data_IF_083452947628
#
_entry.id   IF_083452947628
#
_cell.length_a   1.000
_cell.length_b   1.000
_cell.length_c   1.000
_cell.angle_alpha   90.00
_cell.angle_beta   90.00
_cell.angle_gamma   90.00
#
_symmetry.space_group_name_H-M   'P 1'
#
loop_
_entity.id
_entity.type
_entity.pdbx_description
1 polymer ?
#
# COMPACT_ATOMS: atom_id res chain seq x y z
N UNK A 1 69.89 -48.09 2.39
CA UNK A 1 68.63 -49.18 1.93
C UNK A 1 67.29 -48.31 1.09
N UNK A 2 67.33 -48.72 0.10
CA UNK A 2 65.87 -48.63 -0.58
C UNK A 2 65.13 -47.53 -0.50
N UNK A 3 64.92 -46.42 -1.74
CA UNK A 3 63.92 -46.28 -2.67
C UNK A 3 62.99 -45.05 -2.21
N UNK A 4 62.13 -44.44 -3.38
CA UNK A 4 61.02 -43.87 -3.92
C UNK A 4 60.17 -43.61 -2.94
N UNK A 5 59.60 -42.61 -2.99
CA UNK A 5 58.07 -42.20 -3.51
C UNK A 5 57.38 -41.21 -3.43
N UNK A 6 57.54 -39.82 -4.31
CA UNK A 6 56.10 -39.36 -4.99
C UNK A 6 55.30 -38.26 -3.64
N UNK A 7 55.22 -37.02 -4.68
CA UNK A 7 54.23 -36.23 -4.59
C UNK A 7 55.13 -34.57 -4.07
N UNK A 8 55.00 -33.79 -4.95
CA UNK A 8 54.16 -33.11 -5.35
C UNK A 8 54.17 -31.41 -6.09
N UNK A 9 54.03 -32.23 -7.79
CA UNK A 9 53.60 -31.34 -8.48
C UNK A 9 52.63 -30.53 -8.29
N UNK A 10 52.02 -29.45 -8.11
CA UNK A 10 51.09 -29.23 -8.09
C UNK A 10 50.74 -27.51 -8.25
N UNK A 11 51.86 -26.66 -9.45
CA UNK A 11 51.34 -25.12 -9.67
C UNK A 11 51.55 -24.71 -11.10
N UNK A 12 50.05 -25.57 -11.36
CA UNK A 12 49.91 -25.11 -13.15
C UNK A 12 48.34 -25.52 -13.26
N UNK A 13 47.79 -25.16 -12.89
CA UNK A 13 45.95 -25.00 -13.32
C UNK A 13 45.42 -23.77 -13.03
N UNK A 14 45.48 -22.66 -12.39
CA UNK A 14 44.58 -21.92 -11.95
C UNK A 14 44.51 -20.52 -13.09
N UNK A 15 45.25 -20.81 -13.72
CA UNK A 15 45.40 -19.05 -14.80
C UNK A 15 44.43 -19.62 -16.31
N UNK A 16 44.18 -20.36 -16.85
CA UNK A 16 43.16 -20.60 -17.98
C UNK A 16 41.90 -20.58 -17.45
N UNK A 17 41.09 -20.57 -16.29
CA UNK A 17 39.99 -20.07 -16.02
C UNK A 17 39.52 -18.47 -15.92
N UNK A 18 40.74 -17.82 -14.96
CA UNK A 18 40.13 -16.38 -15.24
C UNK A 18 40.43 -15.81 -16.32
N UNK A 19 41.44 -16.09 -17.56
CA UNK A 19 41.11 -15.75 -19.27
C UNK A 19 39.48 -15.60 -19.99
N UNK A 20 39.14 -16.79 -19.59
CA UNK A 20 37.98 -16.83 -20.22
C UNK A 20 36.34 -16.28 -19.59
N UNK A 21 36.65 -16.09 -18.51
CA UNK A 21 35.60 -15.29 -17.37
C UNK A 21 35.90 -13.72 -17.95
N UNK A 22 37.18 -12.91 -17.85
CA UNK A 22 37.25 -12.13 -18.64
C UNK A 22 36.71 -11.71 -20.14
N UNK A 23 37.19 -12.52 -21.13
CA UNK A 23 36.62 -12.95 -22.64
C UNK A 23 35.30 -12.83 -22.35
N UNK A 24 34.75 -14.16 -21.70
CA UNK A 24 32.77 -13.73 -21.71
C UNK A 24 32.36 -12.48 -21.46
N UNK A 25 32.95 -11.42 -20.11
CA UNK A 25 32.40 -10.25 -19.67
C UNK A 25 32.57 -9.11 -20.94
N UNK A 26 33.97 -9.08 -21.84
CA UNK A 26 33.93 -8.65 -23.31
C UNK A 26 33.32 -8.61 -23.76
N UNK A 27 32.83 -9.63 -24.47
CA UNK A 27 31.78 -9.91 -25.58
C UNK A 27 30.61 -9.81 -24.89
N UNK A 28 30.15 -10.20 -24.17
CA UNK A 28 28.64 -9.33 -23.10
C UNK A 28 28.31 -8.06 -23.14
N UNK A 29 30.12 -6.98 -23.20
CA UNK A 29 30.13 -5.22 -23.67
C UNK A 29 30.45 -5.05 -24.71
N UNK A 30 30.47 -6.32 -25.60
CA UNK A 30 30.48 -5.83 -27.02
C UNK A 30 29.35 -5.80 -27.81
N UNK A 31 28.04 -6.70 -27.21
CA UNK A 31 26.90 -6.74 -27.60
C UNK A 31 26.00 -5.21 -27.04
N UNK A 32 25.75 -5.11 -26.07
CA UNK A 32 25.77 -3.82 -25.69
C UNK A 32 26.11 -2.98 -26.10
N UNK A 33 27.37 -2.32 -26.47
CA UNK A 33 27.86 -1.63 -27.12
C UNK A 33 27.17 -1.28 -28.33
N UNK A 34 27.29 -2.56 -29.24
CA UNK A 34 26.48 -2.74 -30.41
C UNK A 34 25.05 -2.41 -30.35
N UNK A 35 24.04 -2.03 -29.58
CA UNK A 35 22.74 -2.28 -29.45
C UNK A 35 22.90 -0.47 -29.43
N UNK A 36 23.49 0.49 -29.21
CA UNK A 36 23.77 1.73 -29.07
C UNK A 36 24.53 2.62 -30.37
N UNK A 37 24.68 1.92 -31.05
CA UNK A 37 25.03 2.95 -32.30
C UNK A 37 24.14 2.70 -33.51
N UNK A 38 23.03 3.29 -33.79
CA UNK A 38 22.54 4.00 -34.65
C UNK A 38 21.83 5.79 -34.38
N UNK A 39 22.21 6.18 -35.03
CA UNK A 39 21.32 7.58 -35.61
C UNK A 39 21.78 8.90 -35.09
N UNK A 40 22.96 9.91 -35.22
CA UNK A 40 22.72 11.05 -34.72
C UNK A 40 21.74 12.23 -36.00
N UNK A 41 21.36 12.63 -35.28
CA UNK A 41 20.68 14.45 -36.27
C UNK A 41 19.49 15.17 -35.15
N UNK A 42 20.20 16.21 -34.54
CA UNK A 42 19.31 17.61 -34.19
C UNK A 42 18.01 17.44 -34.96
N UNK A 43 17.01 17.54 -34.22
CA UNK A 43 15.75 18.87 -34.24
C UNK A 43 14.51 18.42 -33.28
N UNK A 44 13.62 19.23 -32.44
CA UNK A 44 12.72 19.63 -31.91
C UNK A 44 11.87 18.65 -31.44
N UNK A 45 11.82 18.65 -30.33
CA UNK A 45 11.22 17.58 -29.27
C UNK A 45 9.72 18.08 -28.65
N UNK A 46 9.32 17.03 -29.50
CA UNK A 46 7.69 16.65 -28.97
C UNK A 46 7.73 15.50 -27.67
N UNK A 47 6.73 15.27 -26.66
CA UNK A 47 6.82 14.97 -25.52
C UNK A 47 6.63 13.27 -25.55
N UNK A 48 6.19 12.58 -26.85
CA UNK A 48 5.74 11.35 -26.56
C UNK A 48 6.73 10.39 -27.45
N UNK A 49 7.98 10.37 -27.40
CA UNK A 49 8.76 9.61 -28.59
C UNK A 49 9.31 7.99 -28.03
N UNK A 50 8.87 6.94 -28.47
CA UNK A 50 8.99 6.01 -27.45
C UNK A 50 10.24 5.25 -26.82
N UNK A 51 12.07 6.36 -27.46
CA UNK A 51 12.97 5.86 -27.17
C UNK A 51 13.05 7.00 -25.88
N UNK A 52 12.54 7.37 -25.25
CA UNK A 52 13.13 8.48 -24.01
C UNK A 52 12.58 7.71 -23.10
N UNK A 53 11.76 6.69 -22.93
CA UNK A 53 11.48 5.98 -21.86
C UNK A 53 12.64 4.50 -21.17
N UNK A 54 13.62 4.54 -21.63
CA UNK A 54 14.48 3.30 -21.80
C UNK A 54 13.61 1.48 -21.86
N UNK A 55 12.28 1.76 -23.08
CA UNK A 55 12.09 1.01 -22.73
C UNK A 55 12.67 -0.34 -23.62
N UNK A 56 12.89 -1.33 -23.41
CA UNK A 56 13.33 -2.92 -23.57
C UNK A 56 12.74 -3.08 -25.08
N UNK A 57 13.43 -3.75 -25.86
CA UNK A 57 12.58 -4.70 -26.93
C UNK A 57 11.14 -5.09 -26.39
N UNK A 58 10.92 -6.23 -25.39
CA UNK A 58 9.89 -6.48 -24.82
C UNK A 58 8.49 -5.59 -24.81
N UNK A 59 9.22 -4.09 -23.46
CA UNK A 59 8.50 -3.25 -23.44
C UNK A 59 7.88 -2.39 -24.96
N UNK A 60 8.69 -2.55 -25.81
CA UNK A 60 8.21 -2.11 -26.82
C UNK A 60 7.10 -3.07 -27.44
N UNK A 61 7.62 -4.02 -27.84
CA UNK A 61 6.72 -4.85 -28.15
C UNK A 61 5.13 -5.49 -27.97
N UNK A 62 5.42 -5.33 -26.16
CA UNK A 62 4.33 -5.15 -25.37
C UNK A 62 3.78 -3.75 -25.75
N UNK A 63 3.69 -2.67 -25.61
CA UNK A 63 3.60 -1.46 -25.99
C UNK A 63 2.53 -1.43 -27.23
N UNK A 64 3.35 -2.10 -28.29
CA UNK A 64 2.69 -2.16 -29.58
C UNK A 64 1.83 -3.32 -29.31
N UNK A 65 0.96 -4.17 -28.30
CA UNK A 65 0.35 -4.98 -28.42
C UNK A 65 0.78 -6.42 -29.34
N UNK A 66 1.96 -6.70 -29.91
CA UNK A 66 2.12 -6.92 -30.81
C UNK A 66 2.26 -8.90 -30.17
N UNK A 67 1.82 -9.82 -30.08
CA UNK A 67 1.75 -10.85 -29.68
C UNK A 67 2.86 -11.53 -29.68
N UNK A 68 2.70 -12.22 -31.52
CA UNK A 68 3.51 -12.16 -32.12
C UNK A 68 5.10 -12.15 -31.98
N UNK A 69 5.38 -10.83 -32.01
CA UNK A 69 6.80 -10.49 -31.75
C UNK A 69 7.21 -10.77 -29.58
N UNK A 70 6.36 -10.88 -28.75
CA UNK A 70 6.58 -11.35 -27.43
C UNK A 70 6.70 -13.11 -27.28
N UNK A 71 5.98 -13.30 -28.44
CA UNK A 71 6.23 -14.76 -28.07
C UNK A 71 7.31 -15.31 -29.02
N UNK A 72 7.97 -14.51 -29.77
CA UNK A 72 9.43 -15.12 -30.57
C UNK A 72 10.37 -14.09 -29.53
N UNK A 73 10.45 -13.00 -28.96
CA UNK A 73 11.13 -12.74 -27.67
C UNK A 73 11.39 -14.05 -26.48
N UNK A 74 10.35 -14.30 -26.27
CA UNK A 74 9.98 -15.71 -25.33
C UNK A 74 11.07 -16.96 -25.97
N UNK A 75 10.76 -17.28 -26.86
CA UNK A 75 10.95 -18.36 -27.35
C UNK A 75 12.81 -18.26 -27.16
N UNK A 76 13.36 -17.09 -27.71
CA UNK A 76 15.19 -16.96 -28.08
C UNK A 76 15.57 -16.94 -26.39
N UNK A 77 14.35 -16.52 -25.32
CA UNK A 77 15.15 -16.66 -24.20
C UNK A 77 14.53 -17.86 -23.43
N UNK A 78 13.65 -18.93 -24.12
CA UNK A 78 13.82 -20.20 -23.10
C UNK A 78 15.65 -20.81 -22.80
N UNK A 79 15.00 -20.93 -21.32
CA UNK A 79 16.42 -21.97 -20.92
C UNK A 79 17.55 -20.76 -20.22
N UNK A 80 17.67 -19.98 -20.29
CA UNK A 80 18.48 -18.63 -19.28
C UNK A 80 18.00 -17.28 -19.57
N UNK A 81 17.90 -16.68 -19.08
CA UNK A 81 17.48 -15.24 -18.26
C UNK A 81 15.90 -14.48 -18.41
N UNK A 82 14.92 -15.25 -18.83
CA UNK A 82 13.84 -15.42 -18.69
C UNK A 82 13.21 -14.71 -17.73
N UNK A 83 13.76 -14.68 -16.61
CA UNK A 83 13.43 -14.02 -15.46
C UNK A 83 13.99 -12.68 -15.37
N UNK A 84 15.27 -12.70 -16.01
CA UNK A 84 15.83 -10.73 -15.90
C UNK A 84 14.69 -10.00 -16.71
N UNK A 85 14.62 -10.67 -17.81
CA UNK A 85 13.70 -9.85 -19.09
C UNK A 85 12.56 -9.73 -18.19
N UNK A 86 11.61 -10.27 -17.46
CA UNK A 86 10.42 -9.92 -17.32
C UNK A 86 10.42 -9.09 -15.91
N UNK A 87 11.66 -9.36 -15.44
CA UNK A 87 11.91 -8.17 -13.76
C UNK A 87 12.55 -6.86 -14.54
N UNK A 88 13.15 -6.83 -15.71
CA UNK A 88 13.43 -5.60 -16.02
C UNK A 88 12.37 -4.51 -16.02
N UNK A 89 13.02 -3.44 -15.88
CA UNK A 89 12.30 -1.94 -15.61
C UNK A 89 12.82 -1.36 -16.30
N UNK A 90 12.09 -0.40 -17.19
CA UNK A 90 12.32 1.08 -18.10
C UNK A 90 12.81 2.13 -17.16
N UNK A 91 12.80 3.15 -17.60
CA UNK A 91 13.40 4.76 -16.94
C UNK A 91 12.34 4.80 -15.46
N UNK A 92 10.80 4.67 -16.02
CA UNK A 92 9.82 5.30 -15.20
C UNK A 92 9.38 4.18 -13.98
N UNK A 93 10.25 2.83 -14.11
CA UNK A 93 10.34 1.74 -13.34
C UNK A 93 9.32 0.64 -13.63
N UNK A 94 8.77 0.68 -15.20
CA UNK A 94 7.32 -0.16 -15.36
C UNK A 94 8.28 -1.25 -16.03
N UNK A 95 7.39 -2.56 -15.48
CA UNK A 95 8.02 -3.81 -16.03
C UNK A 95 6.96 -3.79 -17.69
N UNK A 96 8.04 -4.95 -18.25
CA UNK A 96 6.77 -4.98 -19.13
C UNK A 96 5.56 -5.21 -19.12
N UNK A 97 4.94 -6.28 -18.41
CA UNK A 97 3.90 -6.79 -17.73
C UNK A 97 3.01 -5.49 -17.30
N UNK A 98 3.51 -5.00 -16.36
CA UNK A 98 2.87 -2.58 -16.23
C UNK A 98 2.41 -2.40 -17.31
N UNK A 99 3.39 -2.23 -18.56
CA UNK A 99 2.88 -1.79 -19.73
C UNK A 99 2.04 -2.18 -20.81
N UNK A 100 1.95 -3.85 -20.41
CA UNK A 100 0.88 -4.51 -21.10
C UNK A 100 -0.44 -4.14 -20.45
N UNK A 101 -0.37 -4.06 -18.96
CA UNK A 101 -1.62 -3.85 -18.38
C UNK A 101 -1.98 -2.37 -18.31
N UNK A 102 -1.17 -1.56 -18.38
CA UNK A 102 -1.23 0.00 -19.06
C UNK A 102 -2.09 0.05 -20.34
N UNK A 103 -2.17 -0.83 -21.03
CA UNK A 103 -2.53 -0.34 -22.52
C UNK A 103 -3.68 -1.92 -22.78
N UNK A 104 -4.16 -2.52 -21.74
CA UNK A 104 -5.20 -3.26 -22.25
C UNK A 104 -4.93 -4.72 -22.63
N UNK A 105 -3.52 -4.68 -22.70
CA UNK A 105 -3.56 -5.68 -23.79
C UNK A 105 -3.62 -6.82 -23.37
N UNK A 106 -5.13 -7.74 -23.33
CA UNK A 106 -5.06 -9.03 -21.98
C UNK A 106 -4.60 -10.14 -23.32
N UNK A 107 -4.11 -10.41 -24.22
CA UNK A 107 -3.56 -11.30 -25.00
C UNK A 107 -2.16 -11.72 -24.71
N UNK A 108 -1.47 -10.62 -24.53
CA UNK A 108 -0.26 -10.31 -24.44
C UNK A 108 -0.02 -10.74 -22.95
N UNK A 109 -0.76 -10.12 -22.37
CA UNK A 109 -1.41 -10.64 -20.67
C UNK A 109 -0.85 -12.40 -20.15
N UNK A 110 -2.01 -12.59 -20.81
CA UNK A 110 -2.12 -14.05 -20.51
C UNK A 110 -1.10 -14.71 -21.25
N UNK A 111 -0.05 -14.45 -22.30
CA UNK A 111 1.06 -14.93 -22.23
C UNK A 111 2.39 -14.81 -21.30
N UNK A 112 2.55 -13.52 -20.74
CA UNK A 112 3.00 -13.39 -19.48
C UNK A 112 2.94 -14.45 -18.69
N UNK A 113 1.67 -14.79 -18.26
CA UNK A 113 1.05 -15.30 -17.14
C UNK A 113 1.11 -16.72 -16.92
N UNK A 114 2.09 -17.32 -18.43
CA UNK A 114 2.32 -18.47 -18.63
C UNK A 114 4.53 -18.76 -17.95
N UNK A 115 5.12 -18.05 -17.74
CA UNK A 115 5.90 -17.97 -17.02
C UNK A 115 6.42 -16.55 -16.27
N UNK A 116 5.22 -16.00 -15.86
CA UNK A 116 5.55 -15.29 -14.24
C UNK A 116 5.80 -15.69 -13.43
N UNK A 117 6.51 -15.79 -11.81
CA UNK A 117 5.84 -15.79 -10.80
C UNK A 117 5.52 -14.59 -9.73
N UNK A 118 5.15 -14.55 -8.53
CA UNK A 118 4.23 -13.42 -7.63
C UNK A 118 4.96 -12.29 -7.64
N UNK A 119 6.49 -12.84 -7.59
CA UNK A 119 7.40 -11.96 -6.88
C UNK A 119 7.75 -10.52 -7.97
N UNK A 120 7.71 -11.42 -9.28
CA UNK A 120 8.16 -10.43 -11.10
C UNK A 120 6.70 -9.98 -11.34
N UNK A 121 5.66 -10.26 -10.99
CA UNK A 121 4.30 -9.71 -11.17
C UNK A 121 4.35 -8.76 -10.50
N UNK A 122 4.60 -8.37 -8.58
CA UNK A 122 4.30 -7.43 -7.75
C UNK A 122 5.23 -6.30 -8.05
N UNK A 123 5.79 -6.19 -8.90
CA UNK A 123 7.06 -5.38 -9.04
C UNK A 123 6.34 -4.00 -9.53
N UNK A 124 7.00 -2.99 -8.46
CA UNK A 124 6.09 -1.60 -8.23
C UNK A 124 6.95 -0.78 -9.34
N UNK A 125 6.48 0.01 -10.26
CA UNK A 125 7.04 1.23 -10.60
C UNK A 125 6.95 2.58 -10.23
N UNK A 126 7.66 3.09 -10.34
CA UNK A 126 8.43 4.33 -9.84
C UNK A 126 6.93 5.14 -9.29
N UNK A 127 5.88 4.97 -9.58
CA UNK A 127 5.03 5.53 -9.15
C UNK A 127 4.54 5.08 -7.57
N UNK A 128 5.23 3.40 -7.34
CA UNK A 128 4.16 3.05 -6.31
C UNK A 128 3.34 1.89 -7.03
N UNK A 129 2.74 1.67 -8.09
CA UNK A 129 1.98 0.87 -8.52
C UNK A 129 2.29 -0.62 -9.56
N UNK A 130 1.91 -1.44 -9.22
CA UNK A 130 2.03 -3.32 -10.08
C UNK A 130 1.14 -3.18 -11.07
N UNK A 131 1.78 -4.02 -12.21
CA UNK A 131 0.91 -4.05 -13.17
C UNK A 131 -0.62 -4.68 -12.88
N UNK A 132 -1.06 -5.24 -11.59
CA UNK A 132 -2.09 -5.97 -11.28
C UNK A 132 -2.65 -4.39 -10.83
N UNK A 133 -2.79 -2.87 -10.33
CA UNK A 133 -3.17 -1.93 -9.77
C UNK A 133 -3.40 -0.97 -11.44
N UNK A 134 -3.02 -1.42 -11.75
CA UNK A 134 -2.84 -0.41 -13.31
C UNK A 134 -4.00 -1.58 -14.25
N UNK A 135 -3.95 -2.75 -14.62
CA UNK A 135 -4.90 -3.78 -15.53
C UNK A 135 -6.37 -3.16 -14.42
N UNK A 136 -6.39 -3.38 -13.46
CA UNK A 136 -7.78 -3.18 -12.64
C UNK A 136 -8.89 -1.84 -13.02
N UNK A 137 -7.27 -0.72 -13.07
CA UNK A 137 -7.97 1.02 -13.79
C UNK A 137 -8.39 0.44 -15.18
N UNK A 138 -7.60 -0.31 -16.39
CA UNK A 138 -7.85 0.10 -17.58
C UNK A 138 -9.23 -0.55 -17.70
N UNK A 139 -9.64 -1.65 -17.17
CA UNK A 139 -11.13 -2.03 -17.42
C UNK A 139 -12.05 -1.08 -16.27
N UNK A 140 -12.25 0.07 -16.64
CA UNK A 140 -13.28 1.13 -14.95
C UNK A 140 -14.59 0.03 -14.96
N UNK A 141 -15.18 -0.54 -15.53
CA UNK A 141 -16.15 -1.22 -15.80
C UNK A 141 -16.29 -2.44 -15.02
N UNK A 142 -15.18 -2.97 -14.67
CA UNK A 142 -15.07 -4.23 -13.64
C UNK A 142 -14.93 -3.81 -12.48
N UNK A 143 -14.09 -2.72 -12.18
CA UNK A 143 -14.31 -2.24 -10.85
C UNK A 143 -15.04 -1.61 -10.40
N UNK A 144 -15.83 -0.77 -11.26
CA UNK A 144 -16.88 -0.04 -11.04
C UNK A 144 -17.97 -1.16 -10.16
N UNK A 145 -18.27 -1.71 -11.06
CA UNK A 145 -19.28 -2.86 -10.58
C UNK A 145 -19.08 -3.53 -9.54
N UNK A 146 -17.91 -4.08 -9.72
CA UNK A 146 -17.12 -4.41 -7.66
C UNK A 146 -16.91 -3.48 -6.99
N UNK A 147 -17.05 -2.31 -6.71
CA UNK A 147 -17.70 -1.17 -6.19
C UNK A 147 -18.69 -1.01 -5.49
N UNK A 148 -19.71 -0.51 -6.69
CA UNK A 148 -21.09 -0.78 -6.32
C UNK A 148 -21.99 -1.77 -5.66
N UNK A 149 -21.57 -3.48 -5.93
CA UNK A 149 -21.90 -4.34 -5.47
C UNK A 149 -21.60 -4.38 -4.12
N UNK A 150 -20.10 -4.03 -3.53
CA UNK A 150 -19.40 -4.14 -2.39
C UNK A 150 -20.28 -2.99 -1.21
N UNK A 151 -20.27 -1.81 -1.73
CA UNK A 151 -21.42 -0.30 -1.39
C UNK A 151 -22.36 -0.74 -0.86
N UNK A 152 -23.44 -1.52 -1.52
CA UNK A 152 -25.19 -2.43 -1.43
C UNK A 152 -24.76 -3.17 -0.40
N UNK A 153 -23.69 -4.19 -0.01
CA UNK A 153 -23.79 -5.25 0.66
C UNK A 153 -23.51 -4.19 2.06
N UNK A 154 -22.06 -2.96 1.85
CA UNK A 154 -22.03 -2.60 2.99
C UNK A 154 -22.86 -1.65 3.47
N UNK A 155 -23.92 -1.08 2.69
CA UNK A 155 -25.30 -0.57 3.55
C UNK A 155 -26.21 -1.10 4.02
N UNK A 156 -26.39 -2.59 3.49
CA UNK A 156 -27.49 -3.26 3.90
C UNK A 156 -27.37 -4.27 5.34
N UNK A 157 -28.29 -3.86 5.96
CA UNK A 157 -28.31 -4.72 7.47
C UNK A 157 -29.02 -6.07 7.23
N UNK A 158 -29.11 -6.50 6.58
CA UNK A 158 -30.00 -7.74 6.16
C UNK A 158 -28.48 -8.69 6.18
N UNK A 159 -27.11 -8.62 6.00
CA UNK A 159 -26.07 -9.12 5.55
C UNK A 159 -25.35 -9.90 7.22
N UNK A 160 -24.83 -10.88 7.34
CA UNK A 160 -24.09 -10.95 8.73
C UNK A 160 -22.96 -10.22 8.40
N UNK A 161 -22.30 -10.35 9.79
CA UNK A 161 -20.41 -9.95 10.01
C UNK A 161 -19.64 -10.10 9.30
N UNK A 162 -19.59 -11.52 9.15
CA UNK A 162 -18.80 -12.49 8.16
C UNK A 162 -19.26 -11.26 6.73
N UNK A 163 -20.07 -11.35 6.49
CA UNK A 163 -20.38 -11.04 4.72
C UNK A 163 -19.97 -9.40 4.81
N UNK A 164 -20.32 -8.63 5.85
CA UNK A 164 -19.87 -7.00 5.62
C UNK A 164 -18.12 -6.97 5.78
N UNK A 165 -17.59 -7.67 6.73
CA UNK A 165 -16.27 -7.99 7.11
C UNK A 165 -15.67 -8.20 5.66
N UNK A 166 -15.94 -9.37 4.77
CA UNK A 166 -15.30 -9.51 3.45
C UNK A 166 -15.71 -8.75 2.18
N UNK A 167 -16.75 -7.88 1.93
CA UNK A 167 -17.18 -7.03 1.39
C UNK A 167 -16.33 -5.40 1.90
N UNK A 168 -15.82 -5.86 2.98
CA UNK A 168 -15.10 -4.14 3.67
C UNK A 168 -13.41 -4.64 2.71
N UNK A 169 -13.28 -6.24 2.83
CA UNK A 169 -11.82 -6.46 2.34
C UNK A 169 -11.65 -6.22 1.03
N UNK A 170 -12.69 -6.68 0.34
CA UNK A 170 -12.94 -6.12 -1.13
C UNK A 170 -12.61 -5.09 -1.24
N UNK A 171 -13.53 -3.79 -0.45
CA UNK A 171 -13.67 -2.17 -0.91
C UNK A 171 -11.93 -1.72 -0.44
N UNK A 172 -11.12 -2.08 0.82
CA UNK A 172 -10.04 -2.05 0.68
C UNK A 172 -9.23 -1.86 0.00
N UNK A 173 -9.39 -3.80 -0.79
CA UNK A 173 -8.47 -3.88 -2.30
C UNK A 173 -8.54 -3.03 -3.35
N UNK A 174 -9.95 -2.55 -3.20
CA UNK A 174 -10.68 -1.90 -4.57
C UNK A 174 -10.39 -0.24 -4.57
N UNK A 175 -9.88 0.12 -3.68
CA UNK A 175 -8.86 1.39 -3.21
C UNK A 175 -7.96 1.20 -3.38
N UNK A 176 -6.92 0.30 -2.69
CA UNK A 176 -6.00 0.16 -2.75
C UNK A 176 -5.27 0.12 -4.57
N UNK A 177 -5.88 -0.68 -5.33
CA UNK A 177 -5.94 -1.09 -6.34
C UNK A 177 -5.54 0.41 -7.38
N UNK A 178 -7.27 1.52 -7.00
CA UNK A 178 -6.74 2.49 -7.46
C UNK A 178 -6.05 3.86 -6.92
N UNK A 179 -5.19 3.80 -5.80
CA UNK A 179 -4.63 4.79 -4.68
C UNK A 179 -3.22 4.44 -4.50
N UNK A 180 -2.26 5.12 -4.24
CA UNK A 180 -0.96 5.16 -3.90
C UNK A 180 -1.14 4.97 -2.39
N UNK A 181 -0.32 4.77 -1.24
CA UNK A 181 -0.41 4.58 -0.29
C UNK A 181 -0.49 5.82 0.58
N UNK A 182 -0.29 7.17 -0.09
CA UNK A 182 -0.55 8.30 0.35
C UNK A 182 -1.95 9.00 0.10
N UNK A 183 -1.77 8.52 -0.79
CA UNK A 183 -3.52 9.11 -1.58
C UNK A 183 -4.42 7.93 -0.89
N UNK A 184 -4.54 6.69 -0.38
CA UNK A 184 -5.00 6.07 0.24
C UNK A 184 -5.33 6.45 1.49
N UNK A 185 -4.17 7.11 2.20
CA UNK A 185 -4.38 7.29 3.72
C UNK A 185 -5.18 8.66 3.67
N UNK A 186 -5.01 9.47 2.83
CA UNK A 186 -5.53 10.98 2.99
C UNK A 186 -7.65 10.12 2.23
N UNK A 187 -7.84 9.24 1.26
CA UNK A 187 -8.80 8.98 1.12
C UNK A 187 -9.91 8.32 2.68
N UNK A 188 -8.48 7.69 2.85
CA UNK A 188 -9.61 7.06 4.49
C UNK A 188 -9.78 8.30 5.30
N UNK A 189 -9.03 9.31 5.91
CA UNK A 189 -9.34 10.02 6.76
C UNK A 189 -10.04 11.27 6.05
N UNK A 190 -10.21 11.55 5.02
CA UNK A 190 -11.40 12.33 4.42
C UNK A 190 -12.91 11.46 4.10
N UNK A 191 -12.38 10.58 3.49
CA UNK A 191 -13.81 9.95 2.79
C UNK A 191 -14.55 9.15 3.83
N UNK A 192 -13.48 8.64 4.80
CA UNK A 192 -14.40 7.12 5.26
C UNK A 192 -14.46 7.78 7.05
N UNK A 193 -13.61 8.35 7.28
CA UNK A 193 -13.72 9.22 8.86
C UNK A 193 -14.33 10.91 8.31
N UNK A 194 -14.53 11.23 7.26
CA UNK A 194 -15.07 12.58 6.98
C UNK A 194 -13.99 13.69 8.26
N UNK A 195 -12.23 13.22 8.35
CA UNK A 195 -11.82 14.51 8.79
C UNK A 195 -11.58 15.29 7.61
N UNK A 196 -11.47 16.79 8.02
CA UNK A 196 -11.58 17.64 7.52
C UNK A 196 -10.66 18.79 7.08
N UNK A 197 -10.48 19.92 7.27
CA UNK A 197 -9.57 20.81 6.79
C UNK A 197 -7.77 20.00 6.46
N UNK A 198 -7.50 18.66 6.44
CA UNK A 198 -6.10 18.09 5.84
C UNK A 198 -5.76 18.79 4.66
N UNK A 199 -4.07 18.92 5.06
CA UNK A 199 -3.51 19.42 3.49
C UNK A 199 -2.35 18.72 3.24
N UNK A 200 -2.96 18.49 1.56
CA UNK A 200 -1.89 17.42 1.37
C UNK A 200 -0.53 18.87 0.13
N UNK A 201 -0.13 18.69 0.04
CA UNK A 201 0.58 19.74 -1.03
C UNK A 201 1.10 18.72 -2.48
N UNK A 202 0.86 17.49 -2.72
CA UNK A 202 1.11 16.94 -3.60
C UNK A 202 -0.41 16.60 -4.21
N UNK A 203 -1.19 16.74 -3.96
CA UNK A 203 -2.65 16.22 -4.46
C UNK A 203 -3.91 16.85 -3.77
N UNK A 204 -5.06 17.17 -4.42
CA UNK A 204 -6.44 17.78 -3.72
C UNK A 204 -6.83 16.23 -3.33
N UNK A 205 -7.71 16.05 -2.51
CA UNK A 205 -8.50 15.19 -2.11
C UNK A 205 -9.73 15.01 -3.39
N UNK A 206 -10.07 16.07 -4.29
CA UNK A 206 -11.01 16.04 -5.17
C UNK A 206 -10.01 14.79 -6.37
N UNK A 207 -8.43 15.11 -6.68
CA UNK A 207 -7.77 14.46 -7.88
C UNK A 207 -7.60 12.75 -6.90
N UNK A 208 -7.96 12.86 -5.86
CA UNK A 208 -7.93 11.11 -5.26
C UNK A 208 -9.18 10.42 -5.67
N UNK A 209 -10.35 11.11 -5.45
CA UNK A 209 -11.67 10.89 -5.46
C UNK A 209 -11.75 10.34 -7.35
N UNK A 210 -11.20 11.15 -7.93
CA UNK A 210 -10.99 11.14 -9.35
C UNK A 210 -10.73 10.25 -10.13
N UNK A 211 -9.85 9.24 -9.13
CA UNK A 211 -9.19 8.23 -9.93
C UNK A 211 -9.73 6.70 -9.02
N UNK A 212 -10.66 6.61 -8.76
CA UNK A 212 -11.67 5.80 -7.73
C UNK A 212 -12.42 5.81 -9.29
N UNK A 213 -12.46 4.82 -9.92
CA UNK A 213 -13.87 4.37 -10.91
C UNK A 213 -15.61 4.16 -10.15
N UNK A 214 -16.20 5.54 -10.17
CA UNK A 214 -16.96 4.66 -9.78
C UNK A 214 -18.25 5.72 -10.14
N UNK A 215 -19.39 5.28 -10.60
CA UNK A 215 -20.36 6.49 -11.23
C UNK A 215 -21.52 6.82 -9.42
N UNK A 216 -21.11 7.80 -9.50
CA UNK A 216 -21.88 8.50 -8.68
C UNK A 216 -21.21 9.52 -7.45
N UNK A 217 -21.55 9.72 -6.14
CA UNK A 217 -20.97 10.31 -5.14
C UNK A 217 -20.36 8.93 -3.82
N UNK A 218 -19.33 8.58 -4.19
CA UNK A 218 -18.71 7.44 -3.10
C UNK A 218 -19.10 8.13 -1.22
N UNK A 219 -18.73 9.45 -1.64
CA UNK A 219 -18.66 9.97 -0.03
C UNK A 219 -19.61 9.83 0.16
N UNK A 220 -20.72 10.14 -0.43
CA UNK A 220 -22.43 10.12 -0.21
C UNK A 220 -22.89 8.49 0.10
N UNK A 221 -22.10 7.46 -0.50
CA UNK A 221 -22.67 6.28 -0.53
C UNK A 221 -21.97 5.52 0.83
N UNK A 222 -20.94 6.03 1.53
CA UNK A 222 -20.14 6.02 3.04
C UNK A 222 -20.92 6.29 3.81
N UNK A 223 -21.35 7.34 3.80
CA UNK A 223 -22.41 8.23 4.69
C UNK A 223 -23.35 7.01 5.08
N UNK A 224 -24.16 6.63 4.39
CA UNK A 224 -24.99 5.52 4.48
C UNK A 224 -24.89 4.13 5.23
N UNK A 225 -23.64 4.63 5.28
CA UNK A 225 -23.41 2.80 6.39
C UNK A 225 -23.76 2.87 7.82
N UNK A 226 -24.43 2.05 8.39
CA UNK A 226 -25.25 1.83 9.72
C UNK A 226 -23.84 1.52 10.63
N UNK A 227 -24.00 1.66 11.62
CA UNK A 227 -22.75 1.52 12.78
C UNK A 227 -22.54 0.03 13.16
N UNK A 228 -22.88 -1.02 12.84
CA UNK A 228 -22.21 -2.51 12.20
C UNK A 228 -21.36 -2.21 11.44
N UNK A 229 -21.64 -1.46 10.14
CA UNK A 229 -20.92 -1.66 9.03
C UNK A 229 -19.82 -0.83 9.08
N UNK A 230 -20.04 0.43 10.00
CA UNK A 230 -18.94 1.01 9.75
C UNK A 230 -17.54 0.26 10.82
N UNK A 231 -17.66 0.02 11.97
CA UNK A 231 -17.19 -1.19 12.88
C UNK A 231 -16.50 -2.29 12.08
N UNK A 232 -17.18 -2.86 11.56
CA UNK A 232 -16.38 -3.78 10.34
C UNK A 232 -15.64 -3.13 9.15
N UNK A 233 -15.77 -2.02 8.66
CA UNK A 233 -14.99 -1.42 7.81
C UNK A 233 -13.33 -0.98 8.85
N UNK A 234 -13.78 -0.62 10.08
CA UNK A 234 -13.11 0.38 10.77
C UNK A 234 -11.83 -1.27 11.27
N UNK A 235 -12.36 -2.16 11.31
CA UNK A 235 -11.68 -3.56 11.68
C UNK A 235 -11.26 -4.19 10.30
N UNK A 236 -11.38 -3.70 9.67
CA UNK A 236 -10.71 -4.42 7.83
C UNK A 236 -10.18 -3.55 7.74
N UNK A 237 -9.80 -2.20 7.77
CA UNK A 237 -8.64 -1.43 7.82
C UNK A 237 -7.56 -1.22 8.56
N UNK A 238 -7.63 -1.66 9.93
CA UNK A 238 -7.08 -1.96 11.01
C UNK A 238 -6.18 -3.24 10.47
N UNK A 239 -6.27 -4.34 10.16
CA UNK A 239 -5.86 -5.56 9.76
C UNK A 239 -5.44 -5.47 8.35
N UNK A 240 -6.16 -4.79 7.47
CA UNK A 240 -5.47 -4.76 5.85
C UNK A 240 -4.91 -4.04 5.65
N UNK A 241 -4.49 -2.88 5.94
CA UNK A 241 -4.24 -1.67 5.15
C UNK A 241 -2.86 -1.50 6.35
N UNK A 242 -1.93 -1.78 5.13
CA UNK A 242 -0.17 -1.44 5.69
C UNK A 242 -0.10 -0.60 6.34
N UNK A 243 0.72 -0.81 7.72
CA UNK A 243 1.13 -0.07 8.75
C UNK A 243 1.53 1.10 8.28
N UNK A 244 2.49 1.50 7.08
CA UNK A 244 3.26 2.44 6.32
C UNK A 244 2.39 3.25 6.34
N UNK A 245 0.54 2.77 5.58
CA UNK A 245 -0.36 4.17 5.83
C UNK A 245 -1.08 4.21 6.86
N UNK A 246 -1.07 3.66 7.82
CA UNK A 246 -2.12 4.27 9.21
C UNK A 246 -1.09 4.62 9.73
N UNK A 247 0.13 4.98 9.75
CA UNK A 247 1.03 6.18 10.11
C UNK A 247 1.44 6.73 9.43
N UNK A 248 1.15 7.34 8.56
CA UNK A 248 0.89 8.61 7.50
C UNK A 248 0.33 9.71 8.46
N UNK A 249 1.03 10.68 8.98
CA UNK A 249 0.85 11.70 9.47
C UNK A 249 0.53 13.13 8.69
N UNK A 250 -0.75 13.68 8.41
CA UNK A 250 -1.37 14.47 7.59
C UNK A 250 -1.55 15.94 8.81
N UNK A 251 -1.38 16.86 7.59
CA UNK A 251 -0.81 18.48 8.09
C UNK A 251 -2.37 18.72 8.07
N UNK A 252 -3.07 19.71 9.22
CA UNK A 252 -4.24 20.23 8.98
C UNK A 252 -3.72 21.81 8.91
N UNK A 253 -4.76 22.67 8.44
CA UNK A 253 -4.74 24.10 8.48
C UNK A 253 -5.31 24.67 9.54
N UNK A 254 -4.94 25.62 10.20
CA UNK A 254 -5.40 26.23 11.62
C UNK A 254 -6.08 27.27 11.02
N UNK A 255 -6.67 27.26 9.90
CA UNK A 255 -7.71 28.55 10.10
C UNK A 255 -9.21 28.41 10.40
N UNK A 256 -9.21 28.34 11.66
CA UNK A 256 -10.20 28.68 12.49
C UNK A 256 -10.80 30.31 12.76
N UNK A 257 -11.60 30.90 11.76
CA UNK A 257 -12.32 31.75 12.08
C UNK A 257 -12.33 32.91 13.34
N UNK A 258 -11.52 34.07 13.34
CA UNK A 258 -12.03 34.88 14.54
C UNK A 258 -10.96 34.89 15.75
N UNK A 259 -9.93 35.15 16.22
CA UNK A 259 -9.57 35.65 17.25
C UNK A 259 -8.37 36.36 17.58
N UNK A 260 -8.60 37.38 17.38
CA UNK A 260 -7.90 38.67 17.67
C UNK A 260 -6.07 38.48 18.73
N UNK A 261 -4.87 39.02 17.59
CA UNK A 261 -3.56 39.01 18.70
C UNK A 261 -2.90 37.84 18.89
N UNK A 262 -1.92 37.75 18.41
CA UNK A 262 -0.08 37.37 18.86
C UNK A 262 -0.12 35.95 19.60
N UNK A 263 0.64 34.96 18.54
CA UNK A 263 1.80 34.58 18.69
C UNK A 263 2.27 33.86 17.98
N UNK A 264 3.50 33.93 17.52
CA UNK A 264 4.27 33.44 15.92
C UNK A 264 4.54 32.01 16.08
N UNK A 265 3.77 31.11 16.74
CA UNK A 265 3.57 29.75 16.40
C UNK A 265 2.70 29.22 15.58
N UNK A 266 2.59 29.44 14.54
CA UNK A 266 1.92 28.77 13.56
C UNK A 266 2.21 27.00 13.59
N UNK A 267 1.86 26.31 14.92
CA UNK A 267 2.16 24.70 15.05
C UNK A 267 1.46 23.95 14.44
N UNK A 268 1.41 23.65 13.12
CA UNK A 268 1.15 22.52 11.90
C UNK A 268 0.26 21.88 12.60
N UNK A 269 -0.13 21.56 13.36
CA UNK A 269 -0.88 19.97 13.51
C UNK A 269 -0.97 19.28 12.77
N UNK A 270 -0.87 18.21 13.38
CA UNK A 270 -0.21 16.40 12.43
C UNK A 270 -1.51 15.70 12.79
N UNK A 271 -2.34 14.98 12.10
CA UNK A 271 -3.42 14.38 12.58
C UNK A 271 -2.67 12.70 11.57
N UNK A 272 -2.78 11.86 12.40
CA UNK A 272 -2.54 10.50 12.17
C UNK A 272 -4.21 9.50 11.92
N UNK A 273 -4.43 9.02 11.02
CA UNK A 273 -4.99 7.98 11.05
C UNK A 273 -5.91 6.77 12.09
N UNK A 274 -4.82 6.53 13.07
CA UNK A 274 -4.92 5.63 14.04
C UNK A 274 -5.73 6.35 15.58
N UNK A 275 -5.40 7.58 15.36
CA UNK A 275 -5.47 8.61 16.85
C UNK A 275 -6.55 9.53 16.45
N UNK A 276 -6.86 10.29 15.76
CA UNK A 276 -7.57 11.37 14.84
C UNK A 276 -8.93 10.57 14.08
N UNK A 277 -8.87 9.31 13.73
CA UNK A 277 -10.07 9.12 12.99
C UNK A 277 -10.34 7.58 13.79
N UNK A 278 -9.32 6.73 13.51
CA UNK A 278 -9.91 5.48 14.14
C UNK A 278 -10.36 5.02 15.54
N UNK A 279 -9.08 5.57 16.46
CA UNK A 279 -9.31 5.58 17.61
C UNK A 279 -10.46 6.41 18.12
N UNK A 280 -10.93 8.10 17.85
CA UNK A 280 -12.05 8.68 18.11
C UNK A 280 -12.93 7.96 17.72
N UNK A 281 -12.98 6.91 16.77
CA UNK A 281 -14.31 6.41 16.33
C UNK A 281 -14.98 5.40 17.56
N UNK A 282 -13.59 4.88 17.44
CA UNK A 282 -14.08 3.22 18.72
C UNK A 282 -14.15 3.60 19.64
N UNK A 283 -13.63 4.81 20.38
CA UNK A 283 -14.04 5.21 21.43
C UNK A 283 -15.98 5.48 21.65
N UNK A 284 -15.85 6.46 20.59
CA UNK A 284 -17.67 6.64 20.43
C UNK A 284 -18.62 5.39 20.20
N UNK A 285 -18.17 4.92 19.69
CA UNK A 285 -19.00 3.07 19.76
C UNK A 285 -18.98 2.43 21.00
N UNK A 286 -17.70 3.00 21.78
CA UNK A 286 -17.18 1.90 22.93
C UNK A 286 -18.34 2.87 24.06
N UNK A 287 -18.34 4.33 23.65
CA UNK A 287 -19.47 5.24 24.64
C UNK A 287 -20.36 4.68 24.27
N UNK A 288 -21.42 4.56 23.50
CA UNK A 288 -22.42 4.31 23.08
C UNK A 288 -22.52 3.05 21.79
N UNK A 289 -22.70 2.20 22.51
CA UNK A 289 -22.87 0.86 22.37
C UNK A 289 -24.67 0.73 21.54
N UNK A 290 -24.85 -0.16 20.59
CA UNK A 290 -26.32 -0.24 20.12
C UNK A 290 -26.84 -1.40 21.21
N UNK A 291 -26.52 -2.40 21.16
CA UNK A 291 -26.52 -3.52 21.86
C UNK A 291 -25.38 -4.15 22.72
N UNK A 292 -24.79 -5.11 23.65
CA UNK A 292 -24.27 -5.96 24.97
C UNK A 292 -23.39 -6.49 23.41
N UNK A 293 -24.06 -7.27 22.32
CA UNK A 293 -22.92 -7.81 21.57
C UNK A 293 -21.94 -7.25 20.12
N UNK A 294 -23.40 -5.45 20.04
CA UNK A 294 -22.00 -4.66 19.47
C UNK A 294 -21.00 -3.86 20.33
N UNK A 295 -21.54 -3.66 21.67
CA UNK A 295 -20.05 -3.79 22.34
C UNK A 295 -18.71 -4.19 22.76
N UNK A 296 -19.23 -5.93 22.87
CA UNK A 296 -18.19 -6.51 22.50
C UNK A 296 -16.81 -6.69 21.33
N UNK A 297 -17.83 -6.76 20.00
CA UNK A 297 -16.93 -6.60 18.71
C UNK A 297 -16.60 -5.08 19.20
N UNK A 298 -16.73 -4.02 19.61
CA UNK A 298 -16.39 -2.89 19.15
C UNK A 298 -15.13 -2.50 20.27
N UNK A 299 -15.39 -3.22 21.51
CA UNK A 299 -13.87 -3.28 22.21
C UNK A 299 -13.13 -4.26 21.77
N UNK A 300 -13.56 -5.25 21.22
CA UNK A 300 -12.55 -6.20 20.22
C UNK A 300 -11.45 -5.67 19.32
N UNK A 301 -12.65 -5.15 18.77
CA UNK A 301 -11.60 -4.06 17.93
C UNK A 301 -10.74 -2.48 18.13
N UNK A 302 -11.51 -1.83 19.45
CA UNK A 302 -10.36 -1.21 20.04
C UNK A 302 -9.19 -1.90 20.84
N UNK A 303 -9.19 -2.81 21.42
CA UNK A 303 -7.91 -4.02 21.47
C UNK A 303 -6.91 -3.87 20.20
N UNK A 304 -7.49 -4.02 19.21
CA UNK A 304 -6.93 -4.19 18.05
C UNK A 304 -6.18 -3.08 17.44
N UNK A 305 -6.82 -1.27 17.75
CA UNK A 305 -6.10 -0.62 17.30
C UNK A 305 -5.06 -0.09 18.67
N UNK A 306 -5.35 -0.22 19.95
CA UNK A 306 -4.80 0.34 21.32
C UNK A 306 -3.26 -0.76 20.75
N UNK A 307 -3.27 -1.82 20.10
CA UNK A 307 -2.13 -3.01 19.98
C UNK A 307 -1.50 -2.51 18.68
N UNK A 308 -1.56 -1.58 17.82
CA UNK A 308 -1.04 -1.00 16.91
C UNK A 308 -0.14 0.27 17.20
N UNK A 309 -1.11 0.78 17.94
CA UNK A 309 -0.62 1.97 18.64
C UNK A 309 0.19 1.97 19.52
N UNK A 310 0.47 0.70 20.38
CA UNK A 310 1.85 0.26 21.55
C UNK A 310 3.09 -0.27 20.03
N UNK A 311 2.78 -1.20 19.64
CA UNK A 311 3.53 -1.12 18.22
C UNK A 311 4.43 -0.28 17.74
N UNK A 312 3.43 0.93 17.30
CA UNK A 312 4.12 1.98 16.77
C UNK A 312 5.16 2.73 17.50
N UNK A 313 4.73 2.99 18.72
CA UNK A 313 5.23 3.61 19.66
C UNK A 313 6.97 3.15 19.86
N UNK A 314 6.85 1.79 20.14
CA UNK A 314 7.97 1.13 19.98
C UNK A 314 9.32 0.87 19.09
N UNK A 315 8.82 1.21 17.75
CA UNK A 315 9.50 1.77 16.69
C UNK A 315 10.35 2.82 16.35
N UNK A 316 10.01 3.95 17.10
CA UNK A 316 10.04 5.30 16.92
C UNK A 316 12.00 5.34 16.85
N UNK A 317 12.96 4.71 16.72
CA UNK A 317 14.44 4.77 16.81
C UNK A 317 14.23 5.11 15.37
N UNK A 318 13.89 6.03 14.34
CA UNK A 318 14.49 6.28 13.33
C UNK A 318 13.72 7.74 12.51
N UNK A 319 12.67 7.96 13.01
CA UNK A 319 11.97 9.23 12.13
C UNK A 319 12.10 10.65 12.87
N UNK A 320 12.01 11.51 12.98
CA UNK A 320 11.93 12.74 13.07
C UNK A 320 10.77 12.98 13.97
N UNK A 321 11.50 13.79 15.25
CA UNK A 321 11.05 14.46 16.34
C UNK A 321 9.99 15.07 16.09
N UNK A 322 9.01 14.56 15.73
CA UNK A 322 7.69 15.38 16.08
C UNK A 322 7.23 15.10 17.56
N UNK A 323 6.40 16.30 18.31
CA UNK A 323 6.10 16.01 19.77
C UNK A 323 4.34 16.13 19.62
N UNK A 324 3.97 14.79 18.90
CA UNK A 324 3.02 14.50 18.35
C UNK A 324 2.73 13.47 19.83
N UNK A 325 1.82 14.34 20.92
CA UNK A 325 0.90 13.29 21.78
C UNK A 325 -0.47 12.12 21.35
N UNK A 326 -0.23 11.03 21.19
CA UNK A 326 -0.86 9.86 20.55
C UNK A 326 -2.52 9.76 21.38
N UNK A 327 -2.38 10.30 22.59
CA UNK A 327 -3.27 9.83 23.74
C UNK A 327 -3.50 11.18 24.41
N UNK A 328 -3.94 12.36 23.95
CA UNK A 328 -4.41 13.92 24.60
C UNK A 328 -5.06 13.35 25.79
N UNK A 329 -4.95 13.72 26.93
CA UNK A 329 -5.08 14.09 28.19
C UNK A 329 -6.99 13.87 28.06
N UNK A 330 -7.57 14.35 27.40
CA UNK A 330 -9.41 14.10 26.61
C UNK A 330 -9.41 12.58 26.14
N UNK A 331 -8.45 12.18 25.43
CA UNK A 331 -8.62 10.90 24.97
C UNK A 331 -8.37 9.84 25.91
N UNK A 332 -7.15 9.89 26.69
CA UNK A 332 -6.75 9.23 27.53
C UNK A 332 -8.34 9.18 29.26
N UNK A 333 -9.09 10.15 29.17
CA UNK A 333 -10.36 10.08 30.19
C UNK A 333 -10.99 9.23 29.07
N UNK A 334 -11.34 9.32 28.27
CA UNK A 334 -12.24 8.77 27.26
C UNK A 334 -12.08 7.07 27.45
N UNK A 335 -11.04 6.70 27.03
CA UNK A 335 -10.39 5.25 27.48
C UNK A 335 -10.86 4.99 28.94
N UNK A 336 -10.00 5.37 29.86
CA UNK A 336 -10.82 5.11 30.69
C UNK A 336 -12.09 4.84 31.55
N UNK A 337 -12.62 5.55 31.05
CA UNK A 337 -14.11 6.09 30.98
C UNK A 337 -14.32 4.14 30.56
N UNK A 338 -14.43 4.45 29.12
CA UNK A 338 -14.67 2.82 28.24
C UNK A 338 -14.33 2.02 29.23
N UNK A 339 -13.18 1.94 29.87
CA UNK A 339 -12.64 0.80 30.48
C UNK A 339 -13.60 0.54 31.67
N UNK A 340 -13.65 1.20 32.62
CA UNK A 340 -14.77 1.66 33.87
C UNK A 340 -15.65 1.13 33.71
N UNK A 341 -16.17 1.76 32.96
CA UNK A 341 -18.12 1.32 32.47
C UNK A 341 -18.06 -0.54 32.06
N UNK A 342 -17.02 -1.17 31.85
CA UNK A 342 -16.79 -2.23 31.17
C UNK A 342 -16.08 -3.29 32.42
N UNK A 343 -16.04 -2.87 33.52
CA UNK A 343 -14.91 -3.87 34.23
C UNK A 343 -15.84 -4.65 35.41
N UNK A 344 -17.47 -4.67 35.33
CA UNK A 344 -18.42 -5.77 35.97
C UNK A 344 -17.96 -7.31 35.04
N UNK A 345 -17.95 -8.04 36.62
CA UNK A 345 -18.10 -9.51 35.98
C UNK A 345 -16.58 -10.39 34.82
N UNK A 346 -15.58 -10.65 35.87
CA UNK A 346 -14.13 -11.12 35.52
C UNK A 346 -14.27 -12.18 34.42
N UNK A 347 -15.64 -13.01 35.01
CA UNK A 347 -15.62 -13.91 34.10
C UNK A 347 -15.88 -13.71 32.68
N UNK A 348 -16.87 -12.63 32.34
CA UNK A 348 -17.37 -12.81 31.16
C UNK A 348 -15.94 -12.14 30.09
N UNK A 349 -16.26 -12.75 28.82
CA UNK A 349 -14.94 -12.34 27.93
C UNK A 349 -14.94 -10.70 28.06
N UNK A 350 -15.45 -10.31 28.16
CA UNK A 350 -15.92 -8.58 28.05
C UNK A 350 -14.89 -7.90 28.97
N UNK A 351 -14.83 -8.09 30.56
CA UNK A 351 -13.83 -8.11 31.73
C UNK A 351 -12.18 -8.70 30.81
N UNK A 352 -12.39 -9.90 30.29
CA UNK A 352 -10.51 -9.88 29.92
C UNK A 352 -10.69 -9.07 28.75
N UNK A 353 -11.31 -8.86 27.60
CA UNK A 353 -10.37 -8.03 26.50
C UNK A 353 -10.43 -6.43 27.38
N UNK A 354 -10.85 -5.92 28.39
CA UNK A 354 -10.99 -4.72 28.80
C UNK A 354 -9.83 -4.88 30.06
N UNK A 355 -9.55 -5.77 30.56
CA UNK A 355 -8.42 -5.62 30.93
C UNK A 355 -6.79 -5.72 30.15
N UNK A 356 -7.24 -6.00 28.64
CA UNK A 356 -6.00 -6.13 28.27
C UNK A 356 -6.34 -4.78 27.42
N UNK A 357 -7.23 -3.73 27.22
CA UNK A 357 -7.07 -2.61 26.96
C UNK A 357 -6.32 -1.84 27.83
N UNK A 358 -6.61 -2.55 29.04
CA UNK A 358 -6.14 -1.56 30.16
C UNK A 358 -4.44 -1.40 30.51
N UNK A 359 -4.33 -3.03 30.16
CA UNK A 359 -2.94 -2.90 30.11
C UNK A 359 -2.28 -2.38 28.81
N UNK A 360 -2.75 -2.05 27.66
CA UNK A 360 -2.36 -1.83 26.50
C UNK A 360 -2.37 -0.26 26.62
N UNK A 361 -3.28 0.33 27.23
CA UNK A 361 -3.31 2.07 27.50
C UNK A 361 -1.96 2.37 28.66
N UNK A 362 -1.52 1.78 30.02
CA UNK A 362 -0.96 1.57 30.87
C UNK A 362 0.29 1.45 30.01
N UNK A 363 0.48 0.48 29.54
CA UNK A 363 1.60 0.51 28.46
C UNK A 363 2.28 1.73 27.55
N UNK A 364 1.58 2.32 26.84
CA UNK A 364 1.38 3.11 26.16
C UNK A 364 2.04 5.13 26.89
N UNK A 365 1.16 4.89 28.09
CA UNK A 365 1.27 5.97 28.85
C UNK A 365 2.88 5.63 29.43
N UNK A 366 3.17 4.63 30.08
CA UNK A 366 3.99 4.76 30.21
C UNK A 366 5.78 4.85 28.88
N UNK A 367 5.38 4.81 28.29
CA UNK A 367 6.23 4.77 27.18
C UNK A 367 6.14 6.15 26.51
N UNK A 368 5.49 7.31 27.04
CA UNK A 368 5.49 8.28 26.56
C UNK A 368 6.86 9.71 27.08
N UNK A 369 7.38 10.23 26.64
CA UNK A 369 8.61 10.94 27.30
C UNK A 369 8.13 12.28 28.53
#
# INVERSE_FOLDING_TARGET
>A
MDKQQSFRNGAMEKQKSFKGIMEKQKNFRIVMERQMSFGGGERKRGKDSPGKRGDSLLHLATRAGNLGKVKEIFQKFKGKGMKDLLCQQNQEGETALYVAAKNGNSLVISEFLKYLDLKTASIMANNGYDALHVAARQDSNVLERILFTVLSILKSESFSRNCLVAAGVTFCVALHVCLSPEELGLFIMEGIFNESFIVCPKFAFADVVEKISFKGNLIDELSKFSSLSRLCLVWVILTTVSRTVLYIGFVVSNDNFGSVMDSGDSRKSIKMILYDAILLELCSFCENPIDSHFSFHALAVMQICLQQVKTSMVNKNGSVDVNYDPISEDMGTRLLQVVWNNLEDPLSQTVKQVHLIFYLFSGIQASLP
#
